data_IF_601576585264
#
_entry.id   IF_601576585264
#
_cell.length_a   1.000
_cell.length_b   1.000
_cell.length_c   1.000
_cell.angle_alpha   90.00
_cell.angle_beta   90.00
_cell.angle_gamma   90.00
#
_symmetry.space_group_name_H-M   'P 1'
#
loop_
_entity.id
_entity.type
_entity.pdbx_description
1 polymer ?
#
# COMPACT_ATOMS: atom_id res chain seq x y z
N UNK A 1 4.99 -33.72 1.23
CA UNK A 1 4.76 -32.42 1.54
C UNK A 1 5.33 -31.05 0.42
N UNK A 2 4.93 -30.58 -0.32
CA UNK A 2 5.28 -29.50 -1.18
C UNK A 2 6.27 -28.80 -0.24
N UNK A 3 7.58 -28.52 -0.81
CA UNK A 3 8.35 -27.20 0.11
C UNK A 3 8.22 -26.16 -0.53
N UNK A 4 6.72 -25.41 0.43
CA UNK A 4 6.42 -24.14 -0.22
C UNK A 4 7.87 -23.05 0.21
N UNK A 5 8.04 -22.54 -1.63
CA UNK A 5 9.49 -21.65 -0.86
C UNK A 5 9.03 -20.55 -0.20
N UNK A 6 9.61 -20.10 0.85
CA UNK A 6 9.77 -18.56 2.13
C UNK A 6 8.72 -17.88 1.19
N UNK A 7 9.33 -17.45 0.30
CA UNK A 7 8.57 -16.17 -0.48
C UNK A 7 6.70 -16.46 -0.84
N UNK A 8 6.84 -17.51 -0.80
CA UNK A 8 5.11 -17.88 -1.37
C UNK A 8 4.32 -17.80 -0.28
N UNK A 9 4.92 -17.93 1.13
CA UNK A 9 4.72 -18.07 1.88
C UNK A 9 4.71 -17.06 2.60
N UNK A 10 5.44 -15.85 2.82
CA UNK A 10 5.66 -14.74 3.46
C UNK A 10 4.48 -13.61 2.10
N UNK A 11 4.51 -13.78 0.74
CA UNK A 11 3.11 -13.03 -0.13
C UNK A 11 1.94 -13.29 0.44
N UNK A 12 1.32 -14.89 0.55
CA UNK A 12 0.52 -15.24 1.27
C UNK A 12 -0.02 -14.08 2.68
N UNK A 13 0.79 -14.82 3.85
CA UNK A 13 0.81 -14.09 5.06
C UNK A 13 0.16 -12.55 4.92
N UNK A 14 1.11 -11.80 4.22
CA UNK A 14 0.79 -10.38 3.50
C UNK A 14 -0.26 -10.04 3.67
N UNK A 15 -0.78 -10.72 2.31
CA UNK A 15 -2.08 -10.67 1.67
C UNK A 15 -3.37 -10.94 2.63
N UNK A 16 -3.35 -12.22 3.64
CA UNK A 16 -4.13 -12.34 4.87
C UNK A 16 -4.03 -11.11 5.63
N UNK A 17 -2.86 -10.79 6.64
CA UNK A 17 -2.72 -9.92 7.19
C UNK A 17 -3.04 -8.76 6.79
N UNK A 18 -2.78 -8.24 5.62
CA UNK A 18 -3.44 -6.85 5.01
C UNK A 18 -5.21 -6.92 4.52
N UNK A 19 -5.49 -7.96 4.24
CA UNK A 19 -6.64 -8.64 4.14
C UNK A 19 -7.77 -8.31 5.01
N UNK A 20 -6.83 -8.92 6.40
CA UNK A 20 -7.94 -8.90 7.53
C UNK A 20 -7.85 -7.59 8.19
N UNK A 21 -7.12 -6.89 8.36
CA UNK A 21 -6.45 -5.41 8.75
C UNK A 21 -7.70 -4.52 7.33
N UNK A 22 -7.33 -4.37 6.46
CA UNK A 22 -8.53 -3.62 5.52
C UNK A 22 -9.63 -3.70 5.72
N UNK A 23 -10.03 -5.30 5.56
CA UNK A 23 -11.78 -5.33 5.68
C UNK A 23 -11.98 -5.13 7.18
N UNK A 24 -11.36 -5.54 8.15
CA UNK A 24 -11.51 -5.16 9.50
C UNK A 24 -11.46 -3.53 9.87
N UNK A 25 -10.76 -2.47 9.39
CA UNK A 25 -10.48 -1.54 9.55
C UNK A 25 -11.80 -0.82 8.85
N UNK A 26 -12.24 -1.53 7.27
CA UNK A 26 -13.39 -0.94 6.48
C UNK A 26 -15.09 -1.24 7.08
N UNK A 27 -14.68 -2.49 8.19
CA UNK A 27 -16.47 -2.34 8.65
C UNK A 27 -16.26 -1.89 9.91
N UNK A 28 -15.12 -1.46 10.48
CA UNK A 28 -15.00 -0.19 11.58
C UNK A 28 -15.35 0.87 10.99
N UNK A 29 -15.24 1.67 10.29
CA UNK A 29 -15.41 2.67 9.45
C UNK A 29 -16.37 2.80 8.78
N UNK A 30 -17.14 1.57 8.32
CA UNK A 30 -18.66 2.00 7.49
C UNK A 30 -19.34 1.64 8.97
N UNK A 31 -19.36 1.10 9.70
CA UNK A 31 -19.85 0.88 11.13
C UNK A 31 -20.09 2.32 11.48
N UNK A 32 -18.90 3.42 11.73
CA UNK A 32 -19.12 4.61 12.02
C UNK A 32 -19.91 5.36 11.71
N UNK A 33 -19.82 5.33 10.15
CA UNK A 33 -20.62 6.23 8.80
C UNK A 33 -22.27 6.04 9.22
N UNK A 34 -22.84 4.54 10.01
CA UNK A 34 -23.77 4.03 9.91
C UNK A 34 -24.46 4.76 11.32
N UNK A 35 -23.58 5.13 12.51
CA UNK A 35 -23.77 5.46 13.60
C UNK A 35 -24.23 6.99 13.41
N UNK A 36 -23.44 7.95 12.45
CA UNK A 36 -23.06 8.99 12.20
C UNK A 36 -22.38 9.29 10.72
N UNK A 37 -22.86 9.68 10.19
CA UNK A 37 -24.33 10.32 9.65
C UNK A 37 -25.72 9.72 9.59
N UNK A 38 -25.60 8.03 9.74
CA UNK A 38 -26.69 7.09 9.25
C UNK A 38 -27.72 7.17 8.40
N UNK A 39 -28.95 6.53 8.43
CA UNK A 39 -29.84 6.20 7.13
C UNK A 39 -29.04 6.58 5.68
N UNK A 40 -29.98 7.31 4.87
CA UNK A 40 -29.33 6.73 3.37
C UNK A 40 -28.20 7.63 2.85
N UNK A 41 -27.54 8.44 3.82
CA UNK A 41 -26.51 8.68 3.99
C UNK A 41 -24.84 8.06 3.69
N UNK A 42 -25.20 7.40 5.18
CA UNK A 42 -24.45 6.16 5.31
C UNK A 42 -24.62 5.32 4.08
N UNK A 43 -25.60 4.67 3.43
CA UNK A 43 -25.90 3.74 2.85
C UNK A 43 -24.67 4.26 1.29
N UNK A 44 -24.98 5.35 0.68
CA UNK A 44 -23.93 6.50 -0.11
C UNK A 44 -22.86 6.75 -0.11
N UNK A 45 -22.22 6.71 0.62
CA UNK A 45 -21.26 6.56 1.49
C UNK A 45 -20.10 5.07 1.58
N UNK A 46 -20.92 4.49 2.31
CA UNK A 46 -20.64 2.78 1.91
C UNK A 46 -20.44 2.35 0.32
N UNK A 47 -21.47 2.97 -0.25
CA UNK A 47 -21.06 2.73 -2.17
C UNK A 47 -20.20 3.62 -2.65
N UNK A 48 -20.12 4.43 -2.15
CA UNK A 48 -18.78 5.51 -3.23
C UNK A 48 -17.35 4.77 -2.03
N UNK A 49 -17.57 3.93 -1.20
CA UNK A 49 -15.77 3.39 -1.07
C UNK A 49 -16.28 2.01 -1.43
N UNK A 50 -16.97 1.02 -1.37
CA UNK A 50 -16.60 -0.55 -1.22
C UNK A 50 -16.83 -0.94 -2.93
N UNK A 51 -17.79 -0.07 -3.42
CA UNK A 51 -17.25 -0.11 -5.28
C UNK A 51 -16.54 0.31 -5.80
N UNK A 52 -15.92 1.14 -5.53
CA UNK A 52 -14.30 1.34 -5.82
C UNK A 52 -13.47 0.09 -5.69
N UNK A 53 -13.38 0.06 -4.23
CA UNK A 53 -12.28 -0.63 -3.41
C UNK A 53 -12.75 -2.13 -4.48
N UNK A 54 -14.06 -3.06 -4.56
CA UNK A 54 -14.36 -3.83 -4.94
C UNK A 54 -13.64 -3.73 -6.40
N UNK A 55 -13.89 -2.79 -7.57
CA UNK A 55 -13.09 -2.95 -8.75
C UNK A 55 -12.07 -2.58 -8.82
N UNK A 56 -11.28 -1.95 -7.49
CA UNK A 56 -9.96 -1.93 -7.69
C UNK A 56 -9.34 -3.51 -7.30
N UNK A 57 -9.96 -4.38 -6.93
CA UNK A 57 -9.82 -5.67 -6.15
C UNK A 57 -9.97 -6.21 -7.16
N UNK A 58 -11.01 -6.05 -8.05
CA UNK A 58 -11.19 -7.24 -9.45
C UNK A 58 -10.20 -6.95 -10.49
N UNK A 59 -10.02 -5.44 -10.56
CA UNK A 59 -9.17 -4.76 -11.28
C UNK A 59 -7.27 -5.81 -11.24
N UNK A 60 -6.95 -5.64 -9.77
CA UNK A 60 -5.60 -5.97 -9.37
C UNK A 60 -5.61 -8.46 -9.71
N UNK A 61 -7.22 -8.35 -9.79
CA UNK A 61 -7.02 -10.29 -9.93
C UNK A 61 -6.97 -10.55 -11.43
N UNK A 62 -7.56 -9.94 -12.42
CA UNK A 62 -7.60 -9.60 -13.73
C UNK A 62 -6.89 -9.52 -14.42
N UNK A 63 -6.43 -7.62 -13.82
CA UNK A 63 -5.54 -7.27 -15.08
C UNK A 63 -4.29 -6.70 -13.88
N UNK A 64 -3.13 -7.64 -13.41
CA UNK A 64 -2.05 -7.09 -12.57
C UNK A 64 -1.08 -6.17 -12.86
N UNK A 65 -1.28 -6.08 -14.59
CA UNK A 65 0.00 -5.05 -14.93
C UNK A 65 -0.76 -3.75 -15.33
N UNK A 66 -2.16 -4.02 -15.38
CA UNK A 66 -3.18 -2.28 -15.37
C UNK A 66 -2.99 -2.01 -14.09
N UNK A 67 -3.75 -3.00 -13.41
CA UNK A 67 -3.54 -2.37 -11.29
C UNK A 67 -2.40 -2.24 -11.10
N UNK A 68 -0.97 -2.17 -11.39
CA UNK A 68 0.19 -1.46 -11.26
C UNK A 68 -0.22 -0.10 -11.47
N UNK A 69 -0.26 0.48 -12.95
CA UNK A 69 -0.37 1.71 -13.08
C UNK A 69 -1.93 2.38 -12.40
N UNK A 70 -2.72 1.61 -12.11
CA UNK A 70 -3.29 2.37 -11.57
C UNK A 70 -3.52 2.79 -10.49
N UNK A 71 -3.22 1.51 -9.28
CA UNK A 71 -2.65 1.43 -8.23
C UNK A 71 -1.78 2.98 -7.77
N UNK A 72 -0.68 2.72 -8.71
CA UNK A 72 0.24 4.13 -8.86
C UNK A 72 -0.37 5.61 -8.87
N UNK A 73 -1.18 5.30 -9.59
CA UNK A 73 -1.96 6.62 -9.89
C UNK A 73 -2.45 7.19 -8.60
N UNK A 74 -3.59 6.25 -7.69
CA UNK A 74 -4.22 6.35 -6.68
C UNK A 74 -3.10 6.51 -5.87
N UNK A 75 -2.38 6.20 -5.36
CA UNK A 75 -1.25 6.92 -4.50
C UNK A 75 -0.65 7.86 -4.82
N UNK A 76 -0.49 8.17 -5.80
CA UNK A 76 -0.01 9.64 -6.01
C UNK A 76 -1.19 10.79 -6.20
N UNK A 77 -2.21 10.28 -6.41
CA UNK A 77 -3.68 11.28 -5.88
C UNK A 77 -3.44 11.24 -4.78
N UNK A 78 -3.38 10.25 -4.05
CA UNK A 78 -3.29 10.01 -2.42
C UNK A 78 -2.42 11.54 -1.59
N UNK A 79 -1.06 11.37 -2.16
CA UNK A 79 -0.42 11.61 -1.66
C UNK A 79 -0.65 13.44 -2.29
N UNK A 80 -1.03 14.02 -3.07
CA UNK A 80 -1.05 15.25 -3.30
C UNK A 80 -1.90 15.53 -2.27
N UNK A 81 -3.34 14.85 -2.15
CA UNK A 81 -4.60 15.09 -1.38
C UNK A 81 -3.72 15.45 -0.11
N UNK A 82 -3.07 14.52 0.61
CA UNK A 82 -2.26 14.93 1.73
C UNK A 82 -1.48 16.18 2.05
N UNK A 83 -0.67 16.63 1.24
CA UNK A 83 -0.02 17.22 0.61
C UNK A 83 -1.05 18.67 0.70
N UNK A 84 -2.01 18.62 0.22
CA UNK A 84 -3.28 19.78 -0.03
C UNK A 84 -4.00 19.81 1.13
N UNK A 85 -3.79 18.70 2.14
CA UNK A 85 -4.83 18.64 3.73
C UNK A 85 -3.69 19.71 4.49
N UNK A 86 -2.92 19.82 3.94
CA UNK A 86 -2.01 20.67 5.14
C UNK A 86 -1.39 21.91 4.41
N UNK A 87 -1.45 22.47 3.27
CA UNK A 87 -2.03 23.12 3.20
C UNK A 87 -2.86 24.54 2.91
N UNK A 88 -4.13 24.05 2.61
CA UNK A 88 -5.83 24.54 2.58
C UNK A 88 -6.27 24.10 3.97
N UNK A 89 -5.91 22.88 4.57
CA UNK A 89 -6.77 23.14 5.88
C UNK A 89 -8.03 22.79 6.13
N UNK A 90 -8.49 21.85 5.04
CA UNK A 90 -10.20 21.32 4.80
C UNK A 90 -10.71 21.35 6.21
N UNK A 91 -11.78 21.46 6.50
CA UNK A 91 -12.87 21.56 8.27
C UNK A 91 -12.87 20.54 7.87
N UNK A 92 -13.26 19.49 6.86
CA UNK A 92 -14.24 18.23 6.87
C UNK A 92 -13.43 17.24 5.96
N UNK A 93 -11.58 16.94 6.00
CA UNK A 93 -11.18 16.00 4.99
C UNK A 93 -11.66 14.62 5.28
N UNK A 94 -11.64 13.74 4.93
CA UNK A 94 -11.53 12.31 4.82
C UNK A 94 -10.36 12.35 5.44
N UNK A 95 -10.58 11.45 6.98
CA UNK A 95 -9.27 10.72 7.58
C UNK A 95 -8.42 9.92 6.69
N UNK A 96 -7.24 10.56 6.02
CA UNK A 96 -5.80 9.68 5.53
C UNK A 96 -5.91 8.47 6.16
N UNK A 97 -5.99 7.90 7.48
CA UNK A 97 -5.72 6.59 7.78
C UNK A 97 -6.75 5.78 7.09
N UNK A 98 -8.21 6.20 6.51
CA UNK A 98 -9.15 5.14 5.80
C UNK A 98 -8.78 5.22 4.23
N UNK A 99 -7.97 6.20 3.85
CA UNK A 99 -7.91 5.91 2.54
C UNK A 99 -6.70 5.08 2.15
N UNK A 100 -5.44 5.74 3.39
CA UNK A 100 -4.47 4.28 3.10
C UNK A 100 -4.93 2.70 3.51
N UNK A 101 -6.10 2.34 4.18
CA UNK A 101 -6.47 1.28 4.65
C UNK A 101 -7.66 0.83 3.40
N UNK A 102 -8.43 1.55 2.66
CA UNK A 102 -8.69 1.34 1.35
C UNK A 102 -7.70 0.78 0.38
N UNK A 103 -6.94 1.84 0.18
CA UNK A 103 -5.61 1.23 -1.22
C UNK A 103 -5.00 0.04 -1.00
N UNK A 104 -4.50 -0.26 0.88
CA UNK A 104 -3.73 -1.11 1.07
C UNK A 104 -4.04 -2.89 0.69
N UNK A 105 -5.73 -2.96 0.75
CA UNK A 105 -6.23 -4.31 0.23
C UNK A 105 -6.03 -4.52 -1.06
N UNK A 106 -6.17 -3.70 -2.33
CA UNK A 106 -6.09 -4.02 -3.76
C UNK A 106 -4.47 -3.67 -3.80
N UNK A 107 -3.61 -2.73 -3.13
CA UNK A 107 -1.93 -3.13 -3.35
C UNK A 107 -1.88 -4.48 -3.14
N UNK A 108 -2.35 -5.19 -1.92
CA UNK A 108 -1.82 -6.53 -0.98
C UNK A 108 -1.96 -7.74 -2.19
N UNK A 109 -3.65 -7.66 -2.81
CA UNK A 109 -4.06 -8.35 -3.94
C UNK A 109 -3.26 -8.32 -5.33
N UNK A 110 -2.69 -7.16 -5.76
CA UNK A 110 -1.72 -7.00 -6.44
C UNK A 110 -0.40 -7.40 -6.20
N UNK A 111 -0.26 -7.57 -5.07
CA UNK A 111 1.37 -8.04 -4.60
C UNK A 111 1.80 -9.73 -4.96
N UNK A 112 0.53 -10.26 -5.00
CA UNK A 112 0.61 -11.33 -5.18
C UNK A 112 1.27 -11.69 -6.80
N UNK A 113 1.33 -11.15 -7.29
CA UNK A 113 1.89 -11.20 -8.85
C UNK A 113 3.24 -9.75 -9.06
N UNK A 114 2.92 -8.42 -8.76
CA UNK A 114 4.45 -8.12 -8.50
C UNK A 114 4.56 -7.60 -6.74
N UNK A 115 5.36 -8.10 -5.79
CA UNK A 115 5.59 -8.02 -4.95
C UNK A 115 5.89 -6.60 -4.32
N UNK A 116 7.17 -6.83 -5.26
CA UNK A 116 8.13 -5.70 -5.05
C UNK A 116 7.08 -4.40 -5.17
N UNK A 117 6.57 -4.25 -6.39
CA UNK A 117 5.98 -2.69 -6.61
C UNK A 117 4.41 -2.56 -5.12
N UNK A 118 3.97 -3.86 -5.19
CA UNK A 118 3.04 -3.45 -3.48
C UNK A 118 4.17 -3.17 -2.42
N UNK A 119 4.85 -3.58 -1.73
CA UNK A 119 5.69 -3.36 -1.22
C UNK A 119 6.19 -1.85 -1.10
N UNK A 120 6.90 -1.17 -2.34
CA UNK A 120 6.53 0.35 -2.60
C UNK A 120 5.45 1.09 -1.92
N UNK A 121 4.28 0.48 -2.71
CA UNK A 121 3.32 1.76 -2.90
C UNK A 121 2.61 1.35 -1.81
N UNK A 122 2.34 0.46 -0.78
CA UNK A 122 2.18 0.20 0.77
C UNK A 122 2.80 0.88 1.58
N UNK A 123 4.29 0.98 1.60
CA UNK A 123 5.46 2.22 2.03
C UNK A 123 5.46 3.43 1.92
N UNK A 124 4.67 3.87 0.75
CA UNK A 124 4.11 5.42 -0.01
C UNK A 124 2.78 5.40 0.79
N UNK A 125 1.95 4.53 0.50
CA UNK A 125 0.85 4.88 1.23
C UNK A 125 0.76 4.86 3.15
N UNK A 126 1.99 4.14 3.70
CA UNK A 126 2.14 4.41 4.94
C UNK A 126 2.82 5.29 5.45
N UNK A 127 3.32 6.32 4.59
CA UNK A 127 4.61 7.01 4.97
C UNK A 127 3.51 8.52 4.61
N UNK A 128 2.67 8.35 3.76
CA UNK A 128 1.54 10.41 3.67
C UNK A 128 0.90 10.70 5.34
N UNK A 129 -0.17 9.86 6.06
CA UNK A 129 -0.33 10.06 7.50
C UNK A 129 1.12 10.64 8.08
N UNK A 130 1.88 9.67 8.38
CA UNK A 130 3.17 10.44 8.80
C UNK A 130 3.74 11.57 8.38
N UNK A 131 3.90 12.13 7.54
CA UNK A 131 4.32 13.24 6.83
C UNK A 131 3.52 14.26 7.41
N UNK A 132 1.89 13.81 7.26
CA UNK A 132 1.00 15.36 7.73
C UNK A 132 1.45 15.45 9.49
N UNK A 133 1.41 14.31 10.17
CA UNK A 133 1.00 14.33 11.47
C UNK A 133 2.65 14.88 12.20
N UNK A 134 3.69 14.61 11.04
CA UNK A 134 5.57 15.36 11.54
C UNK A 134 5.44 16.87 11.07
N UNK A 135 4.49 17.52 10.11
CA UNK A 135 4.53 18.53 9.73
C UNK A 135 3.79 19.65 10.54
N UNK A 136 2.36 18.83 11.38
CA UNK A 136 1.94 19.72 11.86
C UNK A 136 2.29 19.77 13.42
N UNK A 137 3.06 18.77 13.70
CA UNK A 137 4.35 18.55 15.21
C UNK A 137 5.34 19.79 14.89
N UNK A 138 5.98 19.95 13.96
CA UNK A 138 6.91 21.09 13.75
C UNK A 138 6.52 22.65 13.35
N UNK A 139 5.02 22.57 12.78
CA UNK A 139 4.41 23.97 12.59
C UNK A 139 3.83 23.93 14.27
N UNK A 140 3.59 22.87 15.07
CA UNK A 140 2.62 23.40 16.73
C UNK A 140 3.86 23.39 17.82
N UNK A 141 4.99 22.50 17.30
CA UNK A 141 6.34 22.94 18.32
C UNK A 141 6.69 24.21 18.51
N UNK A 142 7.02 24.92 17.24
CA UNK A 142 7.37 26.06 16.74
C UNK A 142 6.43 27.31 17.86
N UNK A 143 5.56 26.86 18.44
CA UNK A 143 4.12 27.58 19.02
C UNK A 143 4.75 27.80 20.83
N UNK A 144 5.36 26.50 20.57
CA UNK A 144 5.81 26.04 22.29
C UNK A 144 4.73 25.44 22.91
N UNK A 145 3.70 24.53 22.62
CA UNK A 145 2.64 23.64 22.88
C UNK A 145 2.69 22.55 22.28
N UNK A 146 3.80 22.04 22.00
CA UNK A 146 4.29 20.67 21.02
C UNK A 146 3.88 19.41 22.15
N UNK A 147 2.87 18.38 21.83
CA UNK A 147 2.59 17.15 21.81
C UNK A 147 4.07 15.86 21.76
N UNK A 148 4.49 15.53 23.09
CA UNK A 148 5.35 15.12 22.39
C UNK A 148 5.06 13.41 21.45
N UNK A 149 6.55 12.91 21.08
CA UNK A 149 6.59 12.03 19.66
C UNK A 149 5.83 10.92 20.64
N UNK A 150 5.48 10.10 21.92
CA UNK A 150 4.95 9.05 22.40
C UNK A 150 3.59 9.30 22.08
N UNK A 151 2.83 10.41 22.38
CA UNK A 151 1.65 10.98 21.71
C UNK A 151 1.33 10.55 20.07
N UNK A 152 2.59 10.55 19.34
CA UNK A 152 2.04 10.89 18.10
C UNK A 152 1.38 9.06 17.54
N UNK A 153 2.37 8.30 17.88
CA UNK A 153 1.85 6.73 17.76
C UNK A 153 1.18 6.38 18.51
N UNK A 154 0.42 6.60 19.86
CA UNK A 154 -0.85 6.39 20.77
C UNK A 154 -2.01 6.74 20.12
N UNK A 155 -2.03 7.82 18.77
CA UNK A 155 -3.06 8.04 18.11
C UNK A 155 -3.54 7.30 17.66
N UNK A 156 -5.39 6.78 17.18
CA UNK A 156 -5.87 6.04 15.86
C UNK A 156 -4.93 6.25 14.88
N UNK A 157 -4.20 6.96 14.20
CA UNK A 157 -3.43 7.26 13.35
C UNK A 157 -2.11 6.07 13.18
N UNK A 158 -1.30 5.70 14.64
CA UNK A 158 -0.58 5.18 14.56
C UNK A 158 -1.03 3.53 14.58
N UNK A 159 -2.33 3.21 14.85
CA UNK A 159 -2.91 1.66 14.81
C UNK A 159 -3.51 1.16 13.64
N UNK A 160 -3.50 2.44 12.38
CA UNK A 160 -3.49 1.81 10.92
C UNK A 160 -2.29 1.95 10.29
N UNK A 161 -1.42 2.90 10.65
CA UNK A 161 0.12 3.10 9.61
C UNK A 161 1.02 2.05 10.33
N UNK A 162 1.01 1.60 12.00
CA UNK A 162 1.95 0.86 11.77
C UNK A 162 1.90 -0.60 11.30
N UNK A 163 0.79 -1.32 11.17
CA UNK A 163 0.22 -2.91 10.52
C UNK A 163 0.64 -2.18 9.26
N UNK A 164 0.47 -1.65 8.27
CA UNK A 164 0.42 -0.92 6.76
C UNK A 164 1.91 -1.01 6.29
N UNK A 165 2.73 -0.28 8.06
CA UNK A 165 4.16 -0.63 7.26
C UNK A 165 5.04 -1.72 7.60
N UNK A 166 4.20 -2.55 8.34
CA UNK A 166 4.71 -3.70 8.64
C UNK A 166 4.56 -4.96 7.20
N UNK A 167 3.16 -5.01 6.52
CA UNK A 167 2.67 -5.24 5.59
C UNK A 167 3.91 -5.01 4.14
N UNK A 168 4.11 -3.77 4.04
CA UNK A 168 5.10 -3.39 3.28
C UNK A 168 6.59 -4.09 3.23
N UNK A 169 6.78 -4.03 4.32
CA UNK A 169 8.25 -4.84 5.00
C UNK A 169 8.12 -6.52 4.27
N UNK A 170 6.88 -6.63 4.68
CA UNK A 170 6.58 -8.41 4.23
C UNK A 170 6.84 -8.52 3.21
N UNK A 171 5.80 -7.43 1.85
CA UNK A 171 6.05 -7.90 0.42
C UNK A 171 7.52 -7.40 -0.15
N UNK A 172 8.41 -6.02 0.18
CA UNK A 172 8.90 -5.95 0.05
C UNK A 172 10.25 -6.88 0.26
N UNK A 173 10.35 -7.91 0.89
CA UNK A 173 11.13 -8.98 1.44
C UNK A 173 11.09 -10.23 0.46
N UNK A 174 9.46 -10.44 0.39
CA UNK A 174 9.07 -11.09 -0.56
C UNK A 174 9.34 -11.28 -2.11
N UNK A 175 10.00 -9.84 -2.65
CA UNK A 175 9.86 -9.11 -3.75
C UNK A 175 11.51 -9.61 -3.91
N UNK A 176 12.29 -9.13 -2.98
CA UNK A 176 13.55 -9.14 -3.04
C UNK A 176 14.54 -10.93 -3.17
N UNK A 177 13.59 -11.71 -2.60
CA UNK A 177 13.74 -12.96 -2.92
C UNK A 177 13.86 -13.62 -4.29
N UNK A 178 13.29 -13.12 -5.29
CA UNK A 178 13.04 -13.35 -6.85
C UNK A 178 14.09 -12.26 -7.47
N UNK A 179 14.79 -11.66 -7.18
CA UNK A 179 15.48 -11.19 -8.06
C UNK A 179 17.21 -12.10 -8.36
N UNK A 180 16.89 -12.45 -9.19
CA UNK A 180 17.94 -13.58 -9.42
C UNK A 180 19.07 -12.72 -10.02
N UNK A 181 20.67 -13.20 -9.94
CA UNK A 181 21.95 -12.91 -9.72
C UNK A 181 21.75 -12.86 -11.35
N UNK A 182 20.98 -11.02 -12.07
CA UNK A 182 21.15 -11.22 -13.72
C UNK A 182 22.22 -10.13 -13.68
N UNK A 183 23.60 -11.30 -13.32
CA UNK A 183 24.95 -10.68 -13.89
C UNK A 183 25.80 -11.13 -13.72
N UNK A 184 26.19 -12.73 -13.55
CA UNK A 184 27.12 -13.53 -13.01
C UNK A 184 26.96 -14.49 -14.21
N UNK A 185 26.06 -15.10 -15.16
CA UNK A 185 26.27 -16.30 -15.80
C UNK A 185 25.69 -16.39 -17.32
N UNK A 186 25.93 -15.37 -18.28
CA UNK A 186 26.29 -15.50 -19.62
C UNK A 186 27.90 -16.50 -19.59
N UNK A 187 27.28 -17.62 -20.12
CA UNK A 187 28.00 -18.66 -20.50
C UNK A 187 29.23 -17.86 -21.42
N UNK A 188 30.04 -18.47 -21.39
CA UNK A 188 31.28 -18.16 -22.71
C UNK A 188 30.30 -18.44 -23.83
N UNK A 189 30.23 -17.51 -24.67
CA UNK A 189 29.84 -18.07 -26.11
C UNK A 189 31.06 -18.61 -26.30
N UNK A 190 31.04 -19.91 -27.07
CA UNK A 190 32.05 -20.96 -27.78
C UNK A 190 32.42 -20.19 -28.82
N UNK A 191 33.80 -19.93 -29.29
CA UNK A 191 34.26 -19.72 -30.60
C UNK A 191 33.25 -20.39 -31.94
N UNK A 192 32.65 -20.43 -32.83
CA UNK A 192 32.93 -21.11 -33.61
C UNK A 192 33.67 -21.48 -34.52
N UNK A 193 33.86 -22.96 -34.76
CA UNK A 193 35.27 -23.11 -35.28
C UNK A 193 35.18 -22.13 -37.08
N UNK A 194 36.15 -22.42 -37.22
CA UNK A 194 36.27 -21.42 -39.12
C UNK A 194 35.61 -22.04 -39.81
N UNK A 195 34.57 -21.88 -40.52
CA UNK A 195 33.80 -22.74 -41.66
C UNK A 195 34.72 -22.50 -42.71
N UNK A 196 35.54 -23.89 -42.98
CA UNK A 196 36.41 -24.08 -43.91
C UNK A 196 35.78 -23.75 -44.76
N UNK A 197 36.93 -23.04 -45.74
CA UNK A 197 36.52 -22.62 -47.07
C UNK A 197 37.08 -24.16 -48.00
N UNK A 198 36.08 -24.15 -48.60
CA UNK A 198 36.42 -25.68 -49.83
C UNK A 198 35.47 -25.08 -51.10
N UNK A 199 37.01 -23.81 -51.89
CA UNK A 199 37.52 -24.05 -52.96
C UNK A 199 35.81 -23.42 -54.17
#
# INVERSE_FOLDING_TARGET
>A
MVQMSASIILRRTALVLTSLFGVGGLFFALGNAFDDPGGWKAVLITAGVVVPLAALVVLALGRPEVATTVLTGAVVLYALWAVATVVFDPVDAPTMPIIALILAVPIAVMGQHHPWHAGVLLAATAAMPLVVILVRYFTEARTGDGPGLGSLFGTSTGVVVLPIAVFAILFLTAGSSHLPLRGREQPPTRPLPPAAMSR
#
